data_IF_452549882729
#
_entry.id   IF_452549882729
#
_cell.length_a   1.000
_cell.length_b   1.000
_cell.length_c   1.000
_cell.angle_alpha   90.00
_cell.angle_beta   90.00
_cell.angle_gamma   90.00
#
_symmetry.space_group_name_H-M   'P 1'
#
loop_
_entity.id
_entity.type
_entity.pdbx_description
1 polymer ?
#
# COMPACT_ATOMS: atom_id res chain seq x y z
N UNK A 1 66.49 29.29 -20.26
CA UNK A 1 65.78 28.57 -19.50
C UNK A 1 64.04 28.70 -19.89
N UNK A 2 63.19 28.25 -20.52
CA UNK A 2 61.79 28.09 -20.70
C UNK A 2 61.33 27.61 -19.71
N UNK A 3 60.49 28.68 -19.24
CA UNK A 3 59.71 28.05 -17.93
C UNK A 3 58.12 27.02 -18.54
N UNK A 4 57.36 26.18 -18.25
CA UNK A 4 56.25 25.50 -18.95
C UNK A 4 54.96 25.62 -17.41
N UNK A 5 53.72 26.01 -17.53
CA UNK A 5 53.01 25.83 -16.89
C UNK A 5 52.46 24.73 -16.39
N UNK A 6 52.63 23.90 -15.30
CA UNK A 6 51.81 23.03 -14.95
C UNK A 6 50.54 23.38 -14.48
N UNK A 7 49.66 22.66 -15.56
CA UNK A 7 47.94 22.55 -15.51
C UNK A 7 47.38 21.50 -14.29
N UNK A 8 47.13 21.91 -13.50
CA UNK A 8 46.44 20.98 -12.13
C UNK A 8 44.87 20.99 -12.37
N UNK A 9 44.70 20.12 -13.42
CA UNK A 9 43.44 19.27 -13.56
C UNK A 9 42.59 18.90 -12.75
N UNK A 10 41.54 19.33 -11.99
CA UNK A 10 40.94 19.11 -10.65
C UNK A 10 39.67 18.08 -11.71
N UNK A 11 39.35 17.02 -10.83
CA UNK A 11 38.78 16.10 -11.34
C UNK A 11 37.55 16.34 -11.12
N UNK A 12 36.35 16.51 -11.09
CA UNK A 12 35.34 16.61 -10.30
C UNK A 12 34.62 15.67 -10.10
N UNK A 13 34.38 14.81 -9.19
CA UNK A 13 33.27 13.35 -8.75
C UNK A 13 32.11 14.44 -9.03
N UNK A 14 31.06 13.65 -9.74
CA UNK A 14 29.96 13.88 -10.70
C UNK A 14 28.77 13.28 -9.28
N UNK A 15 28.47 13.54 -7.94
CA UNK A 15 27.38 12.44 -6.98
C UNK A 15 26.17 12.11 -7.96
N UNK A 16 25.67 11.05 -8.47
CA UNK A 16 25.01 10.29 -9.22
C UNK A 16 23.40 10.46 -8.68
N UNK A 17 22.53 10.62 -9.47
CA UNK A 17 21.10 10.77 -9.27
C UNK A 17 20.69 10.38 -8.20
N UNK A 18 19.40 10.82 -7.04
CA UNK A 18 18.69 10.23 -6.77
C UNK A 18 17.56 8.97 -7.28
N UNK A 19 17.64 8.02 -7.40
CA UNK A 19 16.42 7.31 -7.58
C UNK A 19 15.06 8.36 -7.92
N UNK A 20 14.50 8.41 -8.35
CA UNK A 20 12.90 9.49 -8.29
C UNK A 20 11.90 8.15 -8.22
N UNK A 21 11.75 8.44 -6.80
CA UNK A 21 10.17 7.99 -6.06
C UNK A 21 9.30 8.16 -7.28
N UNK A 22 8.39 6.97 -7.48
CA UNK A 22 7.18 7.15 -8.15
C UNK A 22 6.18 8.19 -7.94
N UNK A 23 6.20 9.55 -8.23
CA UNK A 23 5.14 10.32 -7.68
C UNK A 23 4.14 10.02 -6.90
N UNK A 24 4.24 10.11 -5.60
CA UNK A 24 2.89 9.62 -4.98
C UNK A 24 1.55 10.69 -4.99
N UNK A 25 0.98 10.64 -5.95
CA UNK A 25 -0.19 11.46 -5.95
C UNK A 25 -1.07 11.64 -4.89
N UNK A 26 -1.54 11.08 -3.74
CA UNK A 26 -2.29 10.89 -2.40
C UNK A 26 -1.43 11.78 -1.63
N UNK A 27 -0.52 10.92 -0.73
CA UNK A 27 -0.35 11.65 0.75
C UNK A 27 1.47 11.65 0.88
N UNK A 28 1.89 12.25 0.43
CA UNK A 28 3.56 12.55 0.35
C UNK A 28 4.53 11.92 1.38
N UNK A 29 5.50 11.14 1.75
CA UNK A 29 5.70 10.83 2.92
C UNK A 29 6.55 12.06 3.49
N UNK A 30 6.68 12.84 3.16
CA UNK A 30 6.91 14.49 3.87
C UNK A 30 5.49 14.93 4.94
N UNK A 31 4.33 14.68 4.35
CA UNK A 31 3.66 14.94 4.96
C UNK A 31 3.18 13.80 6.31
N UNK A 32 3.74 12.60 5.98
CA UNK A 32 3.60 11.62 6.78
C UNK A 32 4.61 11.96 8.17
N UNK A 33 5.79 12.39 7.52
CA UNK A 33 7.07 12.83 8.81
C UNK A 33 6.13 13.88 9.41
N UNK A 34 5.98 15.09 9.10
CA UNK A 34 5.13 16.11 9.89
C UNK A 34 4.09 15.58 10.81
N UNK A 35 3.24 14.73 10.23
CA UNK A 35 2.12 14.06 10.98
C UNK A 35 2.84 13.50 12.52
N UNK A 36 3.50 12.25 11.71
CA UNK A 36 4.91 11.74 13.09
C UNK A 36 5.21 12.60 13.93
N UNK A 37 6.21 13.75 13.73
CA UNK A 37 6.63 15.10 14.83
C UNK A 37 5.59 15.55 15.47
N UNK A 38 5.00 16.20 14.92
CA UNK A 38 3.78 16.61 15.19
C UNK A 38 3.03 16.24 16.51
N UNK A 39 3.08 14.74 16.43
CA UNK A 39 2.07 14.30 17.49
C UNK A 39 3.16 12.73 18.07
N UNK A 40 4.27 13.51 18.27
CA UNK A 40 5.38 12.86 18.74
C UNK A 40 5.28 11.18 18.68
N UNK A 41 4.91 10.83 17.25
CA UNK A 41 4.88 9.23 17.55
C UNK A 41 6.25 7.97 16.91
N UNK A 42 6.97 8.47 17.26
CA UNK A 42 8.76 8.40 16.68
C UNK A 42 8.47 6.93 17.10
N UNK A 43 8.37 7.00 18.31
CA UNK A 43 8.58 5.66 18.85
C UNK A 43 7.41 4.32 18.85
N UNK A 44 6.61 4.60 18.50
CA UNK A 44 5.33 4.02 17.63
C UNK A 44 5.40 3.87 16.84
N UNK A 45 5.77 4.23 15.76
CA UNK A 45 6.56 3.86 14.35
C UNK A 45 7.21 3.02 14.15
N UNK A 46 8.29 3.41 14.84
CA UNK A 46 9.59 2.43 15.04
C UNK A 46 9.19 1.33 15.42
N UNK A 47 8.34 1.01 16.50
CA UNK A 47 7.79 -0.38 17.02
C UNK A 47 6.73 -0.88 15.74
N UNK A 48 6.42 -0.46 15.36
CA UNK A 48 5.47 -0.90 14.02
C UNK A 48 6.17 -1.40 12.79
N UNK A 49 7.16 -0.34 12.66
CA UNK A 49 8.16 -0.77 11.73
C UNK A 49 9.14 -2.26 12.22
N UNK A 50 9.66 -2.01 13.29
CA UNK A 50 9.85 -3.41 14.03
C UNK A 50 8.75 -4.77 14.00
N UNK A 51 7.80 -4.52 13.90
CA UNK A 51 6.98 -5.60 13.62
C UNK A 51 6.95 -6.25 12.37
N UNK A 52 6.81 -4.97 11.61
CA UNK A 52 6.44 -5.49 9.97
C UNK A 52 7.89 -6.19 9.48
N UNK A 53 9.34 -5.64 10.08
CA UNK A 53 11.17 -6.31 10.20
C UNK A 53 10.25 -7.96 10.78
N UNK A 54 9.99 -8.27 11.79
CA UNK A 54 10.06 -9.38 12.27
C UNK A 54 9.32 -10.37 11.72
N UNK A 55 8.49 -10.00 10.77
CA UNK A 55 7.18 -10.69 9.84
C UNK A 55 7.76 -11.17 8.40
N UNK A 56 8.74 -10.42 8.31
CA UNK A 56 9.28 -10.55 7.09
C UNK A 56 8.83 -9.62 5.87
N UNK A 57 7.99 -8.64 6.26
CA UNK A 57 7.31 -7.50 5.28
C UNK A 57 7.34 -6.47 5.13
N UNK A 58 8.82 -5.85 5.72
CA UNK A 58 8.96 -4.29 5.89
C UNK A 58 9.04 -3.78 4.43
N UNK A 59 9.32 -4.59 3.33
CA UNK A 59 10.29 -3.99 2.43
C UNK A 59 9.11 -3.63 1.05
N UNK A 60 7.99 -4.26 1.60
CA UNK A 60 6.78 -4.95 0.77
C UNK A 60 6.22 -3.24 0.23
N UNK A 61 6.26 -2.64 1.11
CA UNK A 61 5.14 -1.02 1.01
C UNK A 61 5.98 -0.12 2.20
N UNK A 62 6.25 1.14 1.27
CA UNK A 62 6.67 2.28 2.70
C UNK A 62 5.85 2.12 3.70
N UNK A 63 6.20 2.44 5.22
CA UNK A 63 5.05 2.90 5.97
C UNK A 63 4.29 3.82 5.96
N UNK A 64 4.27 5.06 5.39
CA UNK A 64 3.60 5.87 5.23
C UNK A 64 2.62 5.52 4.38
N UNK A 65 2.68 4.28 3.13
CA UNK A 65 1.64 3.97 2.67
C UNK A 65 0.88 3.19 3.07
N UNK A 66 1.15 2.00 4.28
CA UNK A 66 0.42 1.21 4.85
C UNK A 66 -0.11 2.05 6.28
N UNK A 67 0.38 2.82 6.93
CA UNK A 67 -0.43 3.31 8.12
C UNK A 67 -1.31 4.86 7.07
N UNK A 68 -1.46 4.98 5.76
CA UNK A 68 -2.55 5.62 5.47
C UNK A 68 -3.71 5.39 5.63
N UNK A 69 -5.09 6.06 6.00
CA UNK A 69 -6.20 5.72 6.09
C UNK A 69 -7.00 5.38 5.23
N UNK A 70 -8.53 6.33 4.70
CA UNK A 70 -8.83 6.15 3.82
C UNK A 70 -8.61 7.60 3.25
N UNK A 71 -9.08 6.99 1.47
CA UNK A 71 -8.65 7.95 0.20
C UNK A 71 -9.95 8.76 0.45
N UNK A 72 -10.84 9.05 1.50
CA UNK A 72 -11.77 10.23 1.90
C UNK A 72 -11.79 10.60 3.00
N UNK A 73 -10.31 10.70 4.23
CA UNK A 73 -9.94 11.10 5.05
C UNK A 73 -10.09 12.60 5.40
N UNK A 74 -10.66 13.86 3.78
CA UNK A 74 -10.30 14.86 3.73
C UNK A 74 -11.76 15.39 3.57
N UNK A 75 -12.69 14.48 3.18
CA UNK A 75 -13.89 14.95 2.87
C UNK A 75 -15.23 14.28 4.55
N UNK A 76 -13.99 12.73 5.24
CA UNK A 76 -14.28 12.86 6.25
C UNK A 76 -14.19 13.40 7.56
N UNK A 77 -13.24 14.92 7.26
CA UNK A 77 -12.63 15.07 8.41
C UNK A 77 -11.72 14.58 9.36
N UNK A 78 -10.72 13.44 8.85
CA UNK A 78 -10.36 12.53 10.21
C UNK A 78 -8.85 12.68 9.21
N UNK A 79 -7.97 12.40 10.17
CA UNK A 79 -6.65 12.12 10.07
C UNK A 79 -5.78 11.09 8.83
N UNK A 80 -5.40 11.85 7.99
CA UNK A 80 -4.66 11.16 6.73
C UNK A 80 -3.70 9.76 7.06
N UNK A 81 -3.28 9.85 8.29
CA UNK A 81 -2.47 8.39 8.91
C UNK A 81 -3.08 8.15 10.20
N UNK A 82 -3.03 7.04 10.69
CA UNK A 82 -3.26 6.35 11.87
C UNK A 82 -2.24 5.07 11.90
N UNK A 83 -1.87 4.88 13.06
CA UNK A 83 -1.24 4.05 13.78
C UNK A 83 -2.54 2.83 14.05
N UNK A 84 -2.74 1.79 13.69
CA UNK A 84 -3.79 0.95 14.09
C UNK A 84 -3.53 0.15 15.38
N UNK A 85 -4.54 0.16 16.32
CA UNK A 85 -4.01 -0.59 17.95
C UNK A 85 -3.03 -1.61 17.47
N UNK A 86 -2.60 -1.66 18.28
CA UNK A 86 -1.22 -2.95 18.48
C UNK A 86 -1.53 -4.62 17.98
N UNK A 87 -2.77 -4.71 19.13
CA UNK A 87 -3.38 -5.90 19.10
C UNK A 87 -3.70 -6.76 17.41
N UNK A 88 -4.04 -5.18 16.55
CA UNK A 88 -3.99 -5.84 15.07
C UNK A 88 -3.22 -5.68 14.22
N UNK A 89 -1.89 -5.55 14.50
CA UNK A 89 -0.93 -5.42 13.66
C UNK A 89 -0.39 -6.75 12.92
N UNK A 90 -0.94 -8.17 13.45
CA UNK A 90 -0.67 -8.89 12.90
C UNK A 90 -1.35 -9.22 11.91
N UNK A 91 -2.93 -9.26 11.70
CA UNK A 91 -3.78 -8.97 10.72
C UNK A 91 -3.30 -8.30 9.33
N UNK A 92 -2.06 -7.37 9.10
CA UNK A 92 -1.44 -6.89 8.07
C UNK A 92 -0.80 -8.18 7.14
N UNK A 93 0.39 -8.93 8.13
CA UNK A 93 1.01 -9.36 7.79
C UNK A 93 0.74 -10.54 6.37
N UNK A 94 0.08 -10.91 6.63
CA UNK A 94 -0.69 -12.06 5.31
C UNK A 94 -0.73 -11.46 3.95
N UNK A 95 -1.65 -10.54 4.12
CA UNK A 95 -1.73 -9.67 2.92
C UNK A 95 -0.75 -9.11 2.29
N UNK A 96 -0.21 -8.39 3.92
CA UNK A 96 1.55 -7.99 2.69
C UNK A 96 2.82 -8.70 2.27
N UNK A 97 2.40 -9.80 2.63
CA UNK A 97 3.08 -11.45 2.04
C UNK A 97 2.32 -11.73 0.79
N UNK A 98 1.35 -11.64 1.27
CA UNK A 98 0.30 -11.69 -0.62
C UNK A 98 0.95 -11.01 -1.57
N UNK A 99 0.80 -9.57 -0.83
CA UNK A 99 1.59 -8.45 -2.27
C UNK A 99 2.45 -8.97 -3.04
N UNK A 100 3.56 -9.30 -1.83
CA UNK A 100 5.24 -9.52 -2.33
C UNK A 100 5.07 -10.97 -3.15
N UNK A 101 4.73 -11.80 -2.94
CA UNK A 101 4.27 -13.01 -3.69
C UNK A 101 3.56 -13.48 -4.50
N UNK A 102 2.89 -12.77 -4.75
CA UNK A 102 1.46 -12.79 -5.48
C UNK A 102 0.97 -11.82 -6.77
N UNK A 103 1.15 -10.59 -5.97
CA UNK A 103 0.47 -8.93 -6.95
C UNK A 103 1.84 -9.02 -7.38
N UNK A 104 2.91 -8.75 -7.17
CA UNK A 104 3.90 -7.76 -7.46
C UNK A 104 5.07 -8.36 -8.76
N UNK A 105 4.50 -9.85 -8.68
CA UNK A 105 5.61 -10.76 -9.88
C UNK A 105 4.45 -10.48 -11.20
N UNK A 106 2.92 -10.61 -11.07
CA UNK A 106 2.06 -10.13 -12.22
C UNK A 106 2.08 -8.82 -12.45
N UNK A 107 1.86 -8.01 -11.57
CA UNK A 107 1.40 -6.32 -12.20
C UNK A 107 2.58 -5.52 -12.27
N UNK A 108 3.32 -5.88 -11.17
CA UNK A 108 4.34 -5.36 -10.82
C UNK A 108 4.15 -4.18 -9.48
N UNK A 109 4.91 -3.16 -9.05
CA UNK A 109 4.87 -2.47 -7.98
C UNK A 109 3.49 -2.00 -8.01
N UNK A 110 3.29 -2.05 -6.63
CA UNK A 110 2.04 -1.33 -6.16
C UNK A 110 1.43 -0.08 -5.27
N UNK A 111 0.96 0.89 -5.24
CA UNK A 111 0.88 1.66 -3.80
C UNK A 111 -0.45 1.45 -3.00
N UNK A 112 -0.26 1.98 -1.95
CA UNK A 112 -1.89 1.39 -0.64
C UNK A 112 -1.96 2.67 -0.59
N UNK A 113 -3.26 3.36 -1.17
CA UNK A 113 -3.74 4.03 -1.47
C UNK A 113 -5.13 4.54 0.51
N UNK A 114 -5.27 3.19 0.67
CA UNK A 114 -6.20 3.45 2.21
C UNK A 114 -5.83 1.76 2.64
N UNK A 115 -5.82 2.58 3.94
CA UNK A 115 -5.53 1.11 5.29
C UNK A 115 -6.64 0.95 6.23
N UNK A 116 -5.96 1.10 7.28
CA UNK A 116 -6.22 0.84 9.02
C UNK A 116 -7.61 2.24 8.75
N UNK A 117 -8.64 1.50 8.99
CA UNK A 117 -10.00 2.63 9.32
C UNK A 117 -10.80 2.74 10.51
N UNK A 118 -10.72 2.98 11.44
CA UNK A 118 -11.17 3.41 12.91
C UNK A 118 -12.23 3.48 12.43
N UNK A 119 -13.52 3.38 14.00
CA UNK A 119 -15.21 2.77 13.30
C UNK A 119 -15.50 4.39 12.84
N UNK A 120 -15.77 5.50 13.57
CA UNK A 120 -16.04 6.67 12.68
C UNK A 120 -15.23 6.84 11.40
N UNK A 121 -13.89 7.04 11.06
CA UNK A 121 -13.52 6.85 9.38
C UNK A 121 -14.42 5.88 8.47
N UNK A 122 -14.25 4.32 9.25
CA UNK A 122 -14.91 3.90 7.99
C UNK A 122 -16.31 3.35 7.95
N UNK A 123 -16.78 4.35 8.83
CA UNK A 123 -18.43 4.69 8.82
C UNK A 123 -18.74 6.07 7.72
N UNK A 124 -17.89 6.78 7.92
CA UNK A 124 -18.16 7.88 7.36
C UNK A 124 -17.62 7.67 5.52
N UNK A 125 -16.63 6.84 5.38
CA UNK A 125 -16.04 6.50 3.93
C UNK A 125 -17.23 5.22 3.86
N UNK A 126 -18.29 5.33 3.90
CA UNK A 126 -19.34 4.06 3.65
C UNK A 126 -18.96 2.81 3.85
N UNK A 127 -18.14 2.27 4.36
CA UNK A 127 -17.31 1.25 4.73
C UNK A 127 -18.38 0.32 5.66
N UNK A 128 -18.42 -0.87 5.25
CA UNK A 128 -19.17 -1.77 5.78
C UNK A 128 -19.30 -2.31 7.07
N UNK A 129 -19.87 -2.55 7.93
CA UNK A 129 -19.93 -2.64 9.66
C UNK A 129 -18.60 -3.19 10.16
N UNK A 130 -18.74 -4.82 9.61
CA UNK A 130 -17.52 -5.25 9.24
C UNK A 130 -16.48 -5.43 8.29
N UNK A 131 -15.97 -4.44 8.09
CA UNK A 131 -15.28 -4.15 6.92
C UNK A 131 -13.52 -4.69 7.73
N UNK A 132 -12.75 -5.09 6.29
CA UNK A 132 -11.66 -5.39 6.53
C UNK A 132 -10.79 -4.48 7.34
N UNK A 133 -11.09 -3.02 6.54
CA UNK A 133 -10.01 -2.62 7.07
C UNK A 133 -10.04 -1.91 8.33
N UNK A 134 -11.44 -2.09 8.78
CA UNK A 134 -11.59 -1.93 10.50
C UNK A 134 -10.73 -2.42 11.39
N UNK A 135 -10.18 -4.10 10.99
CA UNK A 135 -9.56 -4.63 11.82
C UNK A 135 -8.04 -5.24 10.99
N UNK A 136 -7.77 -4.25 10.58
CA UNK A 136 -6.07 -4.16 9.69
C UNK A 136 -5.78 -5.32 8.68
N UNK A 137 -6.94 -5.88 8.18
CA UNK A 137 -6.58 -7.19 7.27
C UNK A 137 -5.91 -5.99 6.10
N UNK A 138 -7.04 -4.87 5.78
CA UNK A 138 -6.92 -4.63 4.18
C UNK A 138 -6.35 -3.41 3.72
N UNK A 139 -5.79 -3.70 2.65
CA UNK A 139 -5.52 -2.51 1.87
C UNK A 139 -6.21 -2.02 0.39
N UNK A 140 -6.35 -1.09 0.32
CA UNK A 140 -6.61 -0.52 -0.97
C UNK A 140 -5.65 0.08 -2.21
N UNK A 141 -5.53 -0.43 -3.41
CA UNK A 141 -4.07 -0.65 -3.94
C UNK A 141 -4.17 -0.22 -5.42
N UNK A 142 -3.37 0.68 -5.63
CA UNK A 142 -3.22 0.97 -7.61
C UNK A 142 -1.84 0.22 -7.83
N UNK A 143 -2.02 -0.13 -9.43
CA UNK A 143 -0.54 -0.43 -9.88
C UNK A 143 0.52 0.85 -9.96
N UNK A 144 1.51 0.72 -9.70
CA UNK A 144 2.08 2.09 -10.04
C UNK A 144 2.59 2.19 -11.96
N UNK A 145 2.94 1.29 -12.54
CA UNK A 145 2.43 0.97 -13.82
C UNK A 145 1.40 1.47 -14.60
N UNK A 146 1.62 2.12 -15.81
CA UNK A 146 0.39 1.94 -16.50
C UNK A 146 -0.02 0.29 -16.87
N UNK A 147 -1.40 0.42 -16.42
CA UNK A 147 -1.92 -1.38 -16.88
C UNK A 147 -3.29 -0.83 -17.22
N UNK A 148 -3.61 -2.03 -18.31
CA UNK A 148 -5.38 -1.42 -18.07
C UNK A 148 -6.06 -2.30 -17.38
N UNK A 149 -7.30 -2.13 -16.90
CA UNK A 149 -8.06 -2.42 -16.57
C UNK A 149 -8.25 -3.90 -16.34
N UNK A 150 -8.18 -3.90 -17.79
CA UNK A 150 -8.54 -5.80 -18.33
C UNK A 150 -7.36 -6.43 -17.76
N UNK A 151 -5.88 -6.03 -17.86
CA UNK A 151 -5.29 -6.82 -17.84
C UNK A 151 -4.86 -6.97 -16.18
N UNK A 152 -5.21 -5.33 -15.75
CA UNK A 152 -5.33 -5.92 -14.22
C UNK A 152 -6.02 -7.25 -13.25
N UNK A 153 -7.57 -7.00 -14.39
CA UNK A 153 -8.45 -7.88 -13.73
C UNK A 153 -8.00 -9.15 -13.87
N UNK A 154 -7.61 -9.72 -14.75
CA UNK A 154 -7.06 -11.10 -15.42
C UNK A 154 -5.95 -11.49 -14.39
N UNK A 155 -4.79 -10.66 -13.97
CA UNK A 155 -3.76 -11.26 -13.42
C UNK A 155 -4.17 -11.28 -12.16
N UNK A 156 -5.31 -10.42 -11.73
CA UNK A 156 -5.39 -10.60 -10.07
C UNK A 156 -6.02 -11.87 -10.01
N UNK A 157 -7.45 -12.26 -10.87
CA UNK A 157 -8.16 -13.06 -10.57
C UNK A 157 -7.26 -14.34 -10.75
N UNK A 158 -5.98 -14.64 -11.61
CA UNK A 158 -5.51 -15.73 -11.77
C UNK A 158 -4.98 -15.78 -10.43
N UNK A 159 -4.04 -14.96 -10.16
CA UNK A 159 -3.60 -15.09 -8.31
C UNK A 159 -4.60 -15.56 -7.40
N UNK A 160 -5.74 -15.20 -7.41
CA UNK A 160 -6.42 -15.30 -6.46
C UNK A 160 -7.00 -16.58 -6.56
N UNK A 161 -6.92 -17.48 -7.77
CA UNK A 161 -7.51 -18.37 -8.02
C UNK A 161 -6.22 -19.77 -8.15
N UNK A 162 -5.34 -19.42 -7.79
CA UNK A 162 -4.07 -19.99 -7.36
C UNK A 162 -3.95 -19.93 -6.14
N UNK A 163 -3.84 -18.89 -5.47
CA UNK A 163 -3.47 -18.96 -4.37
C UNK A 163 -3.75 -18.40 -3.19
N UNK A 164 -4.85 -17.49 -3.75
CA UNK A 164 -6.02 -17.46 -2.76
C UNK A 164 -6.50 -17.22 -1.93
N UNK A 165 -6.85 -19.10 -1.59
CA UNK A 165 -7.74 -19.86 -0.74
C UNK A 165 -6.73 -19.64 0.13
N UNK A 166 -5.15 -20.31 0.14
CA UNK A 166 -4.10 -20.57 1.33
C UNK A 166 -4.37 -19.65 1.88
N UNK A 167 -4.47 -17.97 1.32
CA UNK A 167 -3.68 -16.86 2.30
C UNK A 167 -4.90 -16.01 2.58
N UNK A 168 -6.26 -16.99 2.36
CA UNK A 168 -7.79 -15.90 3.00
C UNK A 168 -8.02 -14.74 2.32
N UNK A 169 -7.85 -14.75 0.82
CA UNK A 169 -7.93 -13.19 0.16
C UNK A 169 -9.01 -13.30 0.12
N UNK A 170 -9.51 -12.18 0.57
CA UNK A 170 -10.26 -11.21 -0.14
C UNK A 170 -10.07 -10.57 -1.08
N UNK A 171 -10.42 -10.50 -2.33
CA UNK A 171 -9.96 -9.72 -3.72
C UNK A 171 -11.32 -8.60 -4.18
N UNK A 172 -11.37 -7.64 -4.64
CA UNK A 172 -12.30 -6.94 -4.90
C UNK A 172 -11.65 -5.57 -6.00
N UNK A 173 -12.91 -5.44 -6.22
CA UNK A 173 -12.36 -4.40 -7.51
C UNK A 173 -13.70 -3.38 -7.80
N UNK A 174 -12.54 -2.35 -7.62
CA UNK A 174 -13.57 -0.87 -7.75
C UNK A 174 -13.71 -0.31 -9.46
N UNK A 175 -13.70 0.98 -9.30
CA UNK A 175 -13.56 1.49 -10.75
C UNK A 175 -12.24 1.95 -10.98
N UNK A 176 -11.99 2.06 -12.54
CA UNK A 176 -10.65 1.90 -12.83
C UNK A 176 -9.51 0.97 -12.55
N UNK A 177 -8.31 1.11 -11.75
CA UNK A 177 -7.26 0.48 -11.81
C UNK A 177 -6.66 0.10 -10.17
N UNK A 178 -8.11 0.78 -9.47
CA UNK A 178 -7.97 0.41 -8.13
C UNK A 178 -8.56 -0.87 -7.72
N UNK A 179 -8.24 -1.87 -6.87
CA UNK A 179 -8.27 -2.92 -5.82
C UNK A 179 -8.08 -3.21 -4.63
N UNK A 180 -9.26 -3.81 -4.20
CA UNK A 180 -8.84 -4.43 -2.84
C UNK A 180 -8.45 -5.58 -2.10
N UNK A 181 -7.61 -5.84 -1.76
CA UNK A 181 -6.73 -6.69 -0.92
C UNK A 181 -7.15 -6.87 0.32
N UNK A 182 -7.28 -7.99 1.05
CA UNK A 182 -7.28 -8.12 2.41
C UNK A 182 -7.10 -10.24 2.91
N UNK A 183 -6.75 -10.30 3.85
CA UNK A 183 -6.56 -11.44 4.63
C UNK A 183 -7.26 -11.80 5.63
N UNK A 184 -8.87 -11.54 5.75
CA UNK A 184 -10.05 -11.64 6.48
C UNK A 184 -10.68 -12.64 6.42
N UNK A 185 -10.70 -13.42 5.10
CA UNK A 185 -11.43 -14.13 4.44
C UNK A 185 -11.55 -14.63 2.78
N UNK A 186 -11.23 -15.49 2.76
CA UNK A 186 -11.23 -16.10 0.81
C UNK A 186 -12.71 -15.76 0.54
N UNK A 187 -12.31 -14.76 -0.39
CA UNK A 187 -13.97 -14.14 -1.57
C UNK A 187 -13.53 -13.24 -2.52
N UNK A 188 -14.42 -13.03 -2.85
CA UNK A 188 -14.21 -12.05 -4.47
C UNK A 188 -15.41 -11.28 -4.57
N UNK A 189 -15.32 -9.99 -5.36
CA UNK A 189 -16.48 -9.36 -5.26
C UNK A 189 -16.40 -8.20 -6.14
N UNK A 190 -17.20 -7.22 -7.10
CA UNK A 190 -17.18 -6.18 -7.91
C UNK A 190 -17.57 -4.90 -7.39
N UNK A 191 -17.54 -3.98 -8.23
CA UNK A 191 -17.81 -2.55 -7.73
C UNK A 191 -18.75 -1.66 -6.98
N UNK A 192 -20.20 -3.02 -7.10
CA UNK A 192 -21.01 -2.67 -6.21
C UNK A 192 -21.12 -3.46 -4.80
N UNK A 193 -19.96 -4.24 -4.81
CA UNK A 193 -19.70 -4.93 -3.16
C UNK A 193 -20.49 -6.02 -3.40
N UNK A 194 -20.90 -7.16 -4.78
CA UNK A 194 -21.03 -8.24 -4.57
C UNK A 194 -20.08 -9.17 -4.77
N UNK A 195 -20.46 -10.57 -4.54
CA UNK A 195 -20.19 -11.48 -5.16
C UNK A 195 -20.26 -12.11 -6.88
N UNK A 196 -21.89 -11.99 -7.04
CA UNK A 196 -21.95 -12.09 -8.15
C UNK A 196 -21.47 -11.36 -9.39
N UNK A 197 -20.82 -9.74 -8.75
CA UNK A 197 -20.75 -8.93 -9.83
C UNK A 197 -19.17 -9.17 -9.98
N UNK A 198 -18.35 -9.74 -9.32
CA UNK A 198 -17.18 -10.13 -9.32
C UNK A 198 -16.89 -10.29 -10.58
N UNK A 199 -15.66 -9.69 -11.37
CA UNK A 199 -15.07 -9.77 -12.63
C UNK A 199 -14.22 -11.29 -12.98
N UNK A 200 -13.82 -11.43 -11.62
CA UNK A 200 -13.43 -13.11 -11.98
C UNK A 200 -14.19 -14.20 -11.64
N UNK A 201 -15.10 -13.86 -11.56
CA UNK A 201 -16.77 -14.83 -11.92
C UNK A 201 -16.48 -15.64 -13.62
N UNK A 202 -15.67 -14.73 -14.79
CA UNK A 202 -15.54 -14.90 -15.65
C UNK A 202 -14.13 -15.36 -16.25
N UNK A 203 -12.91 -15.49 -15.38
CA UNK A 203 -11.57 -15.79 -15.36
C UNK A 203 -11.60 -17.48 -14.68
#
# INVERSE_FOLDING_TARGET
MKAYPVILSLALLSASASASTPSDTYISQAAFQGWVTDNHLETQVQAFEAHLARNGVADVLPTYQILRTSSTWQACKASAFEIPPQEVWANITTTLSYIKTEVEPRIGKVQAVSGYRNAKLNTCSGGAEHSAHRYYFALDLLPETDISRATLIREMCLAHRENGQKSQIGLGFYSGVRFHLDSKKYRKWGADGKSATSPCNKI
#
